data_IF_923258557967
#
_entry.id   IF_923258557967
#
_cell.length_a   1.000
_cell.length_b   1.000
_cell.length_c   1.000
_cell.angle_alpha   90.00
_cell.angle_beta   90.00
_cell.angle_gamma   90.00
#
_symmetry.space_group_name_H-M   'P 1'
#
loop_
_entity.id
_entity.type
_entity.pdbx_description
1 polymer ?
#
# COMPACT_ATOMS: atom_id res chain seq x y z
N UNK A 1 -1.13 -16.57 56.24
CA UNK A 1 -2.43 -14.92 57.37
C UNK A 1 -3.47 -16.16 57.58
N UNK A 2 -3.83 -16.60 58.55
CA UNK A 2 -4.45 -16.74 59.36
C UNK A 2 -6.39 -15.33 59.26
N UNK A 3 -7.00 -16.01 58.80
CA UNK A 3 -8.39 -14.69 58.79
C UNK A 3 -9.02 -14.39 60.03
N UNK A 4 -8.37 -15.03 61.42
CA UNK A 4 -8.70 -15.02 62.46
C UNK A 4 -8.15 -14.09 63.40
N UNK A 5 -7.02 -13.33 62.23
CA UNK A 5 -6.02 -12.33 63.26
C UNK A 5 -6.24 -10.72 62.27
N UNK A 6 -7.28 -10.69 61.90
CA UNK A 6 -8.17 -9.35 61.17
C UNK A 6 -8.82 -8.49 62.10
N UNK A 7 -8.89 -9.13 63.17
CA UNK A 7 -9.81 -8.10 63.99
C UNK A 7 -9.58 -7.02 64.62
N UNK A 8 -8.41 -6.09 64.34
CA UNK A 8 -7.82 -5.25 65.10
C UNK A 8 -8.31 -4.34 63.77
N UNK A 9 -8.15 -2.52 64.93
CA UNK A 9 -8.71 -1.67 63.77
C UNK A 9 -7.85 -1.37 63.07
N UNK A 10 -6.46 -1.61 62.67
CA UNK A 10 -5.62 -1.83 61.56
C UNK A 10 -5.67 -2.55 60.20
N UNK A 11 -6.71 -3.84 60.78
CA UNK A 11 -6.92 -4.18 59.42
C UNK A 11 -8.07 -3.56 59.01
N UNK A 12 -9.22 -3.46 59.30
CA UNK A 12 -10.26 -2.65 58.97
C UNK A 12 -9.94 -1.85 58.41
N UNK A 13 -8.65 -0.79 58.70
CA UNK A 13 -7.95 0.22 57.57
C UNK A 13 -7.62 -0.60 56.65
N UNK A 14 -6.34 -1.32 56.58
CA UNK A 14 -6.17 -2.22 55.41
C UNK A 14 -6.84 -2.45 54.13
N UNK A 15 -7.96 -3.13 54.74
CA UNK A 15 -9.24 -3.65 54.44
C UNK A 15 -9.96 -2.72 53.24
N UNK A 16 -10.09 -1.83 53.55
CA UNK A 16 -10.70 -0.32 53.20
C UNK A 16 -9.88 0.09 52.24
N UNK A 17 -8.25 0.18 52.92
CA UNK A 17 -8.03 0.51 51.33
C UNK A 17 -7.23 0.17 50.20
N UNK A 18 -7.47 -1.57 50.67
CA UNK A 18 -7.44 -2.14 49.69
C UNK A 18 -8.53 -2.12 48.98
N UNK A 19 -9.86 -2.39 49.04
CA UNK A 19 -10.77 -1.97 48.48
C UNK A 19 -10.96 -0.28 47.76
N UNK A 20 -10.38 0.47 48.94
CA UNK A 20 -11.07 1.78 48.03
C UNK A 20 -9.58 2.29 46.31
N UNK A 21 -8.74 1.12 46.68
CA UNK A 21 -7.75 0.94 45.39
C UNK A 21 -7.84 0.77 44.55
N UNK A 22 -8.40 -0.79 44.63
CA UNK A 22 -8.90 -1.88 43.69
C UNK A 22 -10.14 -0.91 42.35
N UNK A 23 -11.04 -0.31 43.80
CA UNK A 23 -12.15 0.36 42.94
C UNK A 23 -11.70 1.87 42.01
N UNK A 24 -10.63 2.82 43.04
CA UNK A 24 -10.27 3.46 41.93
C UNK A 24 -9.08 3.16 40.50
N UNK A 25 -8.57 2.00 40.83
CA UNK A 25 -7.44 1.17 39.68
C UNK A 25 -8.92 0.78 38.60
N UNK A 26 -9.94 0.46 39.30
CA UNK A 26 -11.20 -0.08 38.06
C UNK A 26 -11.66 1.12 37.50
N UNK A 27 -11.95 2.42 37.74
CA UNK A 27 -12.25 3.29 37.44
C UNK A 27 -11.50 4.03 36.44
N UNK A 28 -10.00 4.24 36.90
CA UNK A 28 -9.09 4.63 35.96
C UNK A 28 -8.64 3.64 34.32
N UNK A 29 -9.09 2.54 34.72
CA UNK A 29 -8.60 1.33 33.52
C UNK A 29 -10.29 1.58 33.03
N UNK A 30 -11.23 2.02 33.46
CA UNK A 30 -12.33 1.80 32.87
C UNK A 30 -12.41 3.77 31.82
N UNK A 31 -12.12 4.45 32.39
CA UNK A 31 -11.71 5.57 32.02
C UNK A 31 -10.82 5.65 30.89
N UNK A 32 -9.86 4.85 30.83
CA UNK A 32 -8.67 4.96 29.64
C UNK A 32 -9.41 3.83 28.82
N UNK A 33 -9.94 2.35 28.77
CA UNK A 33 -10.43 1.52 27.90
C UNK A 33 -11.60 2.60 27.19
N UNK A 34 -12.74 3.76 27.56
CA UNK A 34 -13.41 4.48 26.67
C UNK A 34 -12.61 5.31 25.94
N UNK A 35 -11.49 5.85 26.56
CA UNK A 35 -10.73 6.76 25.88
C UNK A 35 -10.19 6.11 24.16
N UNK A 36 -9.80 5.15 24.44
CA UNK A 36 -8.77 4.30 24.06
C UNK A 36 -10.13 3.19 22.98
N UNK A 37 -11.03 3.43 23.32
CA UNK A 37 -12.42 2.49 22.55
C UNK A 37 -12.23 2.36 21.00
N UNK A 38 -11.54 3.56 20.45
CA UNK A 38 -11.19 3.83 18.79
C UNK A 38 -10.08 2.89 18.58
N UNK A 39 -9.27 2.84 19.19
CA UNK A 39 -7.89 1.89 19.17
C UNK A 39 -8.32 0.72 18.84
N UNK A 40 -8.05 -0.09 17.48
CA UNK A 40 -7.90 -1.38 17.55
C UNK A 40 -7.05 -2.22 17.51
N UNK A 41 -6.26 -3.12 18.20
CA UNK A 41 -4.77 -3.83 17.77
C UNK A 41 -5.29 -4.53 16.78
N UNK A 42 -4.07 -4.42 15.48
CA UNK A 42 -4.31 -4.97 14.50
C UNK A 42 -4.34 -6.34 14.35
N UNK A 43 -3.14 -7.23 15.71
CA UNK A 43 -3.84 -8.71 16.19
C UNK A 43 -4.63 -9.08 16.90
N UNK A 44 -5.55 -8.09 16.55
CA UNK A 44 -7.14 -8.63 17.32
C UNK A 44 -7.95 -8.89 16.19
N UNK A 45 -7.85 -8.76 15.27
CA UNK A 45 -8.72 -8.53 13.97
C UNK A 45 -9.04 -10.07 13.22
N UNK A 46 -9.90 -10.31 12.84
CA UNK A 46 -10.29 -11.70 11.92
C UNK A 46 -9.82 -11.69 10.92
N UNK A 47 -9.76 -12.64 10.08
CA UNK A 47 -9.30 -13.01 9.32
C UNK A 47 -9.97 -12.20 7.98
N UNK A 48 -11.18 -12.05 7.79
CA UNK A 48 -12.01 -10.95 6.99
C UNK A 48 -11.65 -9.49 6.93
N UNK A 49 -11.08 -9.12 8.37
CA UNK A 49 -11.28 -7.85 8.63
C UNK A 49 -9.32 -7.32 8.05
N UNK A 50 -8.87 -8.06 8.58
CA UNK A 50 -6.95 -8.20 7.62
C UNK A 50 -7.32 -7.93 6.26
N UNK A 51 -7.95 -9.28 5.95
CA UNK A 51 -8.51 -9.07 4.39
C UNK A 51 -8.55 -7.62 3.49
N UNK A 52 -9.73 -7.22 4.30
CA UNK A 52 -10.37 -5.83 4.12
C UNK A 52 -9.23 -4.70 4.36
N UNK A 53 -8.75 -4.22 5.36
CA UNK A 53 -7.57 -3.87 5.58
C UNK A 53 -6.24 -3.71 4.62
N UNK A 54 -5.84 -4.77 4.06
CA UNK A 54 -5.05 -4.60 2.75
C UNK A 54 -5.42 -4.77 2.02
N UNK A 55 -6.82 -4.56 1.30
CA UNK A 55 -7.29 -4.31 0.27
C UNK A 55 -7.27 -2.79 0.11
N UNK A 56 -8.09 -1.95 1.56
CA UNK A 56 -7.94 -0.58 1.17
C UNK A 56 -6.48 0.02 1.16
N UNK A 57 -5.56 -0.93 1.97
CA UNK A 57 -4.13 -0.52 2.59
C UNK A 57 -3.23 -0.67 0.97
N UNK A 58 -3.53 -1.75 0.71
CA UNK A 58 -3.00 -2.15 -1.17
C UNK A 58 -2.96 -0.70 -1.83
N UNK A 59 -2.20 -0.27 -2.11
CA UNK A 59 -1.85 1.06 -2.68
C UNK A 59 -1.56 0.32 -4.41
N UNK A 60 -2.60 -0.14 -5.03
CA UNK A 60 -2.74 -0.59 -6.63
C UNK A 60 -1.89 0.98 -7.46
N UNK A 61 -1.05 1.04 -8.05
CA UNK A 61 0.07 1.67 -8.69
C UNK A 61 -1.28 2.08 -9.90
N UNK A 62 -1.92 2.65 -9.36
CA UNK A 62 -3.17 3.58 -10.64
C UNK A 62 -1.98 4.46 -12.00
N UNK A 63 -2.01 2.80 -12.92
CA UNK A 63 -1.48 3.28 -14.10
C UNK A 63 -2.35 3.72 -14.88
N UNK A 64 -3.63 4.42 -14.26
CA UNK A 64 -4.98 4.66 -14.98
C UNK A 64 -4.39 6.09 -15.57
N UNK A 65 -3.08 6.82 -15.37
CA UNK A 65 -2.79 7.85 -15.87
C UNK A 65 -1.58 7.64 -16.27
N UNK A 66 -0.85 6.69 -16.71
CA UNK A 66 0.13 6.40 -17.62
C UNK A 66 0.10 7.84 -19.09
N UNK A 67 -0.08 8.70 -18.85
CA UNK A 67 0.26 9.79 -19.51
C UNK A 67 0.73 9.61 -20.34
N UNK A 68 0.82 8.91 -22.18
CA UNK A 68 1.28 8.91 -22.90
C UNK A 68 1.32 10.17 -23.66
N UNK A 69 1.19 11.74 -23.60
CA UNK A 69 1.39 12.73 -24.23
C UNK A 69 3.20 12.61 -24.20
N UNK A 70 4.00 12.12 -22.95
CA UNK A 70 5.20 12.27 -23.21
C UNK A 70 5.84 11.31 -24.44
N UNK A 71 4.76 9.72 -24.02
CA UNK A 71 5.57 8.92 -25.49
C UNK A 71 5.36 9.36 -27.02
N UNK A 72 3.91 10.16 -27.12
CA UNK A 72 3.89 10.84 -28.20
C UNK A 72 4.32 11.87 -28.59
N UNK A 73 5.05 12.77 -27.70
CA UNK A 73 5.94 13.91 -28.08
C UNK A 73 7.35 12.60 -28.08
N UNK A 74 7.74 11.99 -27.84
CA UNK A 74 9.17 11.31 -27.69
C UNK A 74 9.32 10.41 -29.01
N UNK A 75 8.31 9.49 -29.24
CA UNK A 75 8.10 8.33 -30.24
C UNK A 75 7.76 9.40 -31.91
N UNK A 76 8.36 8.82 -32.63
CA UNK A 76 7.07 8.58 -34.34
C UNK A 76 5.64 7.80 -33.87
N UNK A 77 4.84 8.36 -34.75
CA UNK A 77 3.52 7.37 -34.80
C UNK A 77 4.16 6.08 -35.15
N UNK A 78 4.73 5.49 -36.18
CA UNK A 78 4.66 4.39 -36.48
C UNK A 78 5.55 3.46 -35.17
N UNK A 79 7.00 4.03 -34.39
CA UNK A 79 7.02 3.66 -32.97
C UNK A 79 6.36 3.63 -31.91
N UNK A 80 5.60 4.56 -31.63
CA UNK A 80 4.68 4.69 -30.25
C UNK A 80 2.87 3.62 -31.01
N UNK A 81 2.91 3.19 -32.45
CA UNK A 81 2.30 2.01 -32.93
C UNK A 81 2.54 0.87 -32.28
N UNK A 82 3.75 0.98 -32.58
CA UNK A 82 4.51 -0.70 -32.42
C UNK A 82 4.88 -0.77 -30.94
N UNK A 83 5.10 0.20 -30.00
CA UNK A 83 4.98 -0.03 -28.42
C UNK A 83 3.68 -0.27 -27.94
N UNK A 84 2.63 0.71 -28.57
CA UNK A 84 1.26 0.36 -27.73
C UNK A 84 0.94 -0.74 -28.37
N UNK A 85 1.21 -1.62 -29.38
CA UNK A 85 0.52 -3.27 -29.88
C UNK A 85 0.89 -4.09 -29.09
N UNK A 86 2.94 -4.16 -28.95
CA UNK A 86 3.07 -5.26 -27.98
C UNK A 86 3.20 -5.23 -26.44
N UNK A 87 3.31 -3.76 -26.14
CA UNK A 87 3.43 -4.16 -24.39
C UNK A 87 2.36 -3.42 -24.08
N UNK A 88 0.84 -2.69 -24.92
CA UNK A 88 -0.24 -2.61 -23.92
C UNK A 88 -1.14 -3.56 -24.25
N UNK A 89 -1.14 -4.03 -25.86
CA UNK A 89 -1.96 -4.88 -26.44
C UNK A 89 -1.45 -6.27 -26.60
N UNK A 90 -0.26 -6.86 -25.95
CA UNK A 90 0.45 -7.82 -25.86
C UNK A 90 0.33 -8.78 -26.91
N UNK A 91 0.24 -8.09 -28.12
CA UNK A 91 0.94 -8.51 -29.57
C UNK A 91 2.01 -9.13 -30.33
N UNK A 92 2.48 -10.06 -31.00
CA UNK A 92 3.27 -10.64 -30.94
C UNK A 92 4.13 -9.44 -32.06
N UNK A 93 5.46 -9.49 -32.19
CA UNK A 93 5.81 -9.12 -33.62
C UNK A 93 5.36 -9.37 -34.67
N UNK A 94 4.80 -10.45 -35.43
CA UNK A 94 3.96 -11.36 -36.45
C UNK A 94 2.80 -10.76 -36.48
N UNK A 95 1.97 -10.53 -35.09
CA UNK A 95 0.59 -9.91 -35.05
C UNK A 95 0.82 -8.23 -35.63
N UNK A 96 1.79 -7.65 -35.25
CA UNK A 96 2.02 -6.02 -35.31
C UNK A 96 2.31 -6.00 -36.39
N UNK A 97 3.46 -6.59 -37.16
CA UNK A 97 3.48 -6.16 -38.87
C UNK A 97 1.98 -6.79 -39.71
N UNK A 98 1.64 -7.39 -39.24
CA UNK A 98 0.07 -7.69 -40.06
C UNK A 98 -0.95 -7.00 -39.89
N UNK A 99 -0.87 -6.45 -38.76
CA UNK A 99 -1.65 -5.25 -38.41
C UNK A 99 -2.20 -3.87 -39.12
N UNK A 100 -0.16 -3.81 -38.95
CA UNK A 100 0.47 -2.46 -39.14
C UNK A 100 0.62 -2.12 -40.70
N UNK A 101 0.25 -3.53 -41.86
CA UNK A 101 0.90 -3.89 -43.18
C UNK A 101 2.17 -3.50 -43.34
N UNK A 102 3.13 -4.06 -42.20
CA UNK A 102 4.67 -3.73 -42.68
C UNK A 102 5.28 -5.02 -42.30
N UNK A 103 6.57 -4.88 -42.98
CA UNK A 103 7.29 -6.42 -42.51
C UNK A 103 8.00 -6.78 -40.88
N UNK A 104 8.00 -7.91 -40.39
CA UNK A 104 8.45 -7.98 -39.18
C UNK A 104 9.60 -7.23 -38.64
N UNK A 105 10.82 -7.43 -39.94
CA UNK A 105 12.07 -6.17 -39.38
C UNK A 105 11.62 -4.91 -39.30
N UNK A 106 10.88 -3.97 -40.01
CA UNK A 106 10.54 -2.70 -39.84
C UNK A 106 9.80 -2.60 -38.48
N UNK A 107 8.79 -3.79 -37.51
CA UNK A 107 7.97 -3.80 -36.50
C UNK A 107 9.53 -3.85 -35.55
N UNK A 108 10.83 -4.77 -35.73
CA UNK A 108 11.77 -4.98 -34.55
C UNK A 108 12.65 -3.89 -34.75
N UNK A 109 12.79 -3.13 -35.77
CA UNK A 109 13.57 -2.24 -35.83
C UNK A 109 12.76 -0.71 -35.38
N UNK A 110 11.71 -0.10 -35.88
CA UNK A 110 10.95 0.36 -34.86
C UNK A 110 10.92 0.51 -33.86
N UNK A 111 10.65 -0.83 -32.74
CA UNK A 111 10.45 -1.41 -31.54
C UNK A 111 12.03 -0.87 -30.57
N UNK A 112 12.84 -0.92 -31.48
CA UNK A 112 14.54 -0.90 -30.74
C UNK A 112 14.66 0.50 -31.18
N UNK A 113 14.63 1.30 -31.93
CA UNK A 113 14.20 2.91 -31.73
C UNK A 113 13.65 3.52 -30.85
N UNK A 114 12.48 2.85 -30.63
CA UNK A 114 11.36 3.77 -29.60
C UNK A 114 12.14 3.08 -28.09
N UNK A 115 12.45 2.34 -27.93
CA UNK A 115 12.90 1.38 -26.91
C UNK A 115 14.59 2.68 -26.51
N UNK A 116 15.50 2.70 -27.21
CA UNK A 116 16.41 3.10 -26.82
C UNK A 116 15.74 4.86 -26.74
N UNK A 117 15.24 5.78 -27.54
CA UNK A 117 14.57 7.07 -27.00
C UNK A 117 14.19 6.95 -25.45
N UNK A 118 13.21 5.95 -25.59
CA UNK A 118 12.52 6.43 -23.85
C UNK A 118 13.97 5.32 -22.64
N UNK A 119 14.83 4.67 -23.00
CA UNK A 119 15.85 4.36 -21.68
C UNK A 119 16.72 6.18 -21.94
N UNK A 120 17.01 6.51 -23.19
CA UNK A 120 17.59 8.05 -23.09
C UNK A 120 16.93 8.83 -22.14
N UNK A 121 15.58 8.95 -21.95
CA UNK A 121 14.69 10.30 -21.88
C UNK A 121 14.66 9.59 -20.42
N UNK A 122 14.47 8.68 -19.81
CA UNK A 122 14.15 7.94 -18.37
C UNK A 122 15.14 7.67 -17.58
N UNK A 123 16.38 7.25 -18.27
CA UNK A 123 17.26 6.60 -17.41
C UNK A 123 18.33 7.71 -17.53
N UNK A 124 18.98 7.92 -18.35
CA UNK A 124 19.91 9.23 -18.39
C UNK A 124 19.64 11.03 -17.79
N UNK A 125 18.41 10.88 -17.19
CA UNK A 125 18.30 12.23 -16.51
C UNK A 125 19.30 11.74 -15.47
N UNK A 126 19.54 13.12 -14.70
CA UNK A 126 19.88 13.38 -13.50
C UNK A 126 18.23 13.11 -12.93
N UNK A 127 18.36 12.20 -11.93
CA UNK A 127 16.98 12.24 -10.78
C UNK A 127 17.17 13.77 -10.19
N UNK A 128 15.99 14.56 -10.76
CA UNK A 128 15.77 15.44 -9.83
C UNK A 128 15.23 15.39 -8.63
N UNK A 129 15.85 15.62 -7.15
CA UNK A 129 15.56 15.73 -6.23
C UNK A 129 14.40 16.17 -5.82
N UNK A 130 13.38 15.13 -5.67
CA UNK A 130 12.04 15.60 -5.15
C UNK A 130 12.08 15.64 -3.94
N UNK A 131 11.57 17.30 -3.16
CA UNK A 131 11.38 17.56 -2.44
C UNK A 131 10.63 16.89 -1.10
#
# INVERSE_FOLDING_TARGET
MRIDDLRNKSDAVTVSYIATTIHNSYVKRLAWIKKNQTTLLYSELSEQELVAVESICSTTDKYSEFNFTVLEKLLTVSELSVIMSIYFKGYTATETAHLLGVSRQAVNQAKLRALEKIKVFYWDKPKEVRP
#
